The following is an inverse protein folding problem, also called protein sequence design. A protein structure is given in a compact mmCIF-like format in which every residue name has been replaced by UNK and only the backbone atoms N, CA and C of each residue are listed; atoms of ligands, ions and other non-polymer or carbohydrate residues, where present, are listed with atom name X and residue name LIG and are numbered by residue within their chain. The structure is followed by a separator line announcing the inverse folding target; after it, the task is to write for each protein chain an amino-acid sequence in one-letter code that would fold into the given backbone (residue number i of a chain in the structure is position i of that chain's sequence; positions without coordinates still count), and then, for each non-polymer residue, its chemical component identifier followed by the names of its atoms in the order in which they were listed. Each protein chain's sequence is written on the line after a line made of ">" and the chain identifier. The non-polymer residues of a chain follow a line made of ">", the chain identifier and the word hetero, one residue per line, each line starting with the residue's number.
data_IF_109815945515
#
_entry.id   IF_109815945515
#
_cell.length_a   1.000
_cell.length_b   1.000
_cell.length_c   1.000
_cell.angle_alpha   90.00
_cell.angle_beta   90.00
_cell.angle_gamma   90.00
#
_symmetry.space_group_name_H-M   'P 1'
#
loop_
_entity.id
_entity.type
_entity.pdbx_description
1 polymer ?
#
# COMPACT_ATOMS: atom_id res chain seq x y z
N UNK A 1 5.32 -14.50 5.12
CA UNK A 1 4.51 -13.75 6.41
C UNK A 1 5.54 -13.08 6.57
N UNK A 2 5.54 -11.84 6.26
CA UNK A 2 6.45 -10.78 6.70
C UNK A 2 6.03 -10.05 7.94
N UNK A 3 6.50 -9.54 8.63
CA UNK A 3 6.56 -8.24 9.23
C UNK A 3 7.41 -7.00 8.59
N UNK A 4 6.97 -6.04 8.04
CA UNK A 4 7.39 -4.93 7.71
C UNK A 4 7.96 -3.79 8.81
N UNK A 5 9.18 -3.05 8.59
CA UNK A 5 8.71 -2.25 9.71
C UNK A 5 7.74 -1.01 9.74
N UNK A 6 7.68 -0.15 10.35
CA UNK A 6 6.31 0.88 10.29
C UNK A 6 7.24 1.87 9.58
N UNK A 7 8.62 2.17 9.53
CA UNK A 7 9.64 2.95 8.54
C UNK A 7 9.29 2.39 7.13
N UNK A 8 9.27 1.53 6.71
CA UNK A 8 9.44 0.58 5.51
C UNK A 8 8.04 1.05 4.26
N UNK A 9 7.02 0.53 5.54
CA UNK A 9 5.88 0.73 5.45
C UNK A 9 5.34 2.41 4.85
N UNK A 10 6.06 3.27 5.83
CA UNK A 10 5.63 4.76 5.21
C UNK A 10 6.59 5.24 4.35
N UNK A 11 7.53 4.69 3.78
CA UNK A 11 8.83 4.67 2.62
C UNK A 11 7.15 4.42 1.14
N UNK A 12 7.01 3.32 1.40
CA UNK A 12 6.18 2.52 0.28
C UNK A 12 5.15 3.35 -0.15
N UNK A 13 4.28 4.27 0.86
CA UNK A 13 3.06 4.86 0.62
C UNK A 13 3.45 6.29 0.22
N UNK A 14 4.57 6.58 0.48
CA UNK A 14 5.43 8.02 0.04
C UNK A 14 5.46 8.22 -0.99
N UNK A 15 5.69 6.85 -1.82
CA UNK A 15 6.68 6.70 -3.19
C UNK A 15 5.55 7.38 -4.18
N UNK A 16 5.62 8.20 -5.15
CA UNK A 16 5.39 9.04 -5.86
C UNK A 16 4.43 8.52 -7.39
N UNK A 17 3.46 7.83 -6.84
CA UNK A 17 2.34 7.15 -8.31
C UNK A 17 1.74 8.20 -8.94
N UNK A 18 1.73 9.47 -8.97
CA UNK A 18 2.07 10.31 -10.45
C UNK A 18 2.65 10.49 -11.33
N UNK A 19 3.69 10.33 -10.84
CA UNK A 19 5.30 10.70 -11.50
C UNK A 19 4.41 9.73 -13.12
N UNK A 20 4.18 8.56 -12.49
CA UNK A 20 3.93 6.88 -13.63
C UNK A 20 2.63 6.71 -13.63
N UNK A 21 1.89 7.14 -13.34
CA UNK A 21 0.59 6.91 -12.75
C UNK A 21 0.83 5.52 -12.46
N UNK A 22 0.83 5.11 -11.64
CA UNK A 22 1.13 3.48 -11.02
C UNK A 22 0.12 3.76 -9.96
N UNK A 23 -0.04 2.67 -9.38
CA UNK A 23 -0.80 1.95 -8.33
C UNK A 23 0.07 1.46 -7.43
N UNK A 24 -0.40 1.85 -5.77
CA UNK A 24 0.56 0.74 -4.62
C UNK A 24 -0.66 -0.09 -4.54
N UNK A 25 -0.50 -1.64 -4.48
CA UNK A 25 -1.23 -2.41 -3.30
C UNK A 25 -1.01 -3.59 -2.51
N UNK A 26 -1.17 -3.27 -1.36
CA UNK A 26 -0.68 -4.31 -0.31
C UNK A 26 -1.36 -5.19 0.20
N UNK A 27 -1.42 -6.08 0.46
CA UNK A 27 -2.21 -7.17 0.98
C UNK A 27 -1.64 -7.67 2.10
N UNK A 28 -2.56 -8.14 3.53
CA UNK A 28 -2.28 -8.57 4.67
C UNK A 28 -3.40 -8.75 5.58
N UNK A 29 -3.23 -9.31 6.68
CA UNK A 29 -3.67 -10.08 7.51
C UNK A 29 -3.76 -9.03 8.67
N UNK A 30 -4.61 -9.26 9.54
CA UNK A 30 -4.77 -8.92 11.20
C UNK A 30 -4.38 -10.62 12.09
N UNK A 31 -3.64 -10.43 12.82
CA UNK A 31 -3.61 -11.90 13.75
C UNK A 31 -4.35 -11.82 14.81
N UNK A 32 -5.09 -13.11 14.62
CA UNK A 32 -6.27 -13.74 15.25
C UNK A 32 -7.31 -12.74 15.31
N UNK A 33 -7.54 -11.77 14.07
CA UNK A 33 -9.20 -11.28 13.91
C UNK A 33 -9.38 -12.04 12.49
N UNK A 34 -10.40 -13.12 12.92
CA UNK A 34 -10.96 -13.78 11.06
C UNK A 34 -11.38 -12.90 10.05
N UNK A 35 -11.96 -11.45 10.80
CA UNK A 35 -12.46 -10.33 10.09
C UNK A 35 -11.77 -9.91 9.11
N UNK A 36 -10.71 -9.67 9.51
CA UNK A 36 -9.79 -9.08 8.69
C UNK A 36 -8.92 -10.25 7.80
N UNK A 37 -8.75 -11.30 7.14
CA UNK A 37 -7.85 -12.28 6.84
C UNK A 37 -7.22 -11.87 5.31
N UNK A 38 -8.43 -11.23 4.61
CA UNK A 38 -7.77 -11.06 3.65
C UNK A 38 -8.15 -8.99 3.46
N UNK A 39 -7.36 -8.31 3.71
CA UNK A 39 -7.08 -6.79 3.86
C UNK A 39 -6.28 -6.17 2.43
N UNK A 40 -6.77 -5.42 1.77
CA UNK A 40 -5.96 -4.78 0.94
C UNK A 40 -5.89 -3.11 1.21
N UNK A 41 -5.17 -2.59 1.25
CA UNK A 41 -4.74 -0.88 1.08
C UNK A 41 -3.83 -0.36 0.04
N UNK A 42 -3.39 0.38 -0.16
CA UNK A 42 -3.24 1.33 -1.01
C UNK A 42 -3.25 2.73 -1.34
N UNK A 43 -2.44 3.15 -2.58
CA UNK A 43 -2.53 4.60 -3.41
C UNK A 43 -2.30 4.24 -4.45
N UNK A 44 -3.11 5.13 -5.19
CA UNK A 44 -3.45 5.40 -6.66
C UNK A 44 -3.74 7.35 -7.24
N UNK A 45 -3.27 7.16 -8.16
CA UNK A 45 -3.82 8.89 -8.99
C UNK A 45 -5.47 8.47 -9.03
N UNK A 46 -6.04 10.07 -8.67
CA UNK A 46 -7.47 10.15 -8.56
C UNK A 46 -7.70 10.25 -9.84
N UNK A 47 -8.78 9.40 -10.44
CA UNK A 47 -8.94 9.44 -11.57
C UNK A 47 -9.88 10.77 -11.90
N UNK A 48 -10.60 11.38 -11.16
CA UNK A 48 -11.66 12.19 -11.09
C UNK A 48 -10.91 13.55 -11.38
N UNK A 49 -9.77 13.82 -10.37
CA UNK A 49 -8.94 14.99 -10.24
C UNK A 49 -6.92 14.61 -10.53
N UNK A 50 -7.09 15.45 -11.43
CA UNK A 50 -5.76 15.50 -12.02
C UNK A 50 -4.38 16.03 -11.06
N UNK A 51 -4.05 15.23 -11.17
CA UNK A 51 -2.77 15.38 -10.11
C UNK A 51 -2.82 15.45 -8.58
N UNK A 52 -3.76 14.72 -8.26
CA UNK A 52 -4.09 14.52 -6.90
C UNK A 52 -4.11 12.60 -7.01
N UNK A 53 -4.05 12.14 -5.69
CA UNK A 53 -3.93 10.76 -4.90
C UNK A 53 -4.26 10.68 -3.97
N UNK A 54 -4.85 9.38 -4.08
CA UNK A 54 -6.05 8.82 -2.93
C UNK A 54 -5.31 7.47 -2.17
N UNK A 55 -5.24 7.47 -0.92
CA UNK A 55 -5.41 6.36 -0.40
C UNK A 55 -6.45 5.29 -0.20
N UNK A 56 -6.23 3.95 0.23
CA UNK A 56 -7.70 3.10 0.26
C UNK A 56 -7.45 2.23 1.26
N UNK A 57 -8.57 1.83 1.91
CA UNK A 57 -8.46 0.45 2.66
C UNK A 57 -9.45 -0.31 2.00
N UNK A 58 -9.20 -1.74 1.50
CA UNK A 58 -10.67 -2.57 1.54
C UNK A 58 -10.60 -3.96 2.72
N UNK A 59 -11.12 -4.23 3.44
CA UNK A 59 -11.17 -5.24 4.62
C UNK A 59 -11.66 -5.85 4.32
N UNK A 60 -12.92 -6.16 3.50
CA UNK A 60 -13.19 -7.51 2.99
C UNK A 60 -13.77 -7.84 1.56
N UNK A 61 -13.83 -9.08 1.21
CA UNK A 61 -14.00 -9.28 -0.33
C UNK A 61 -14.90 -9.07 -0.88
N UNK A 62 -16.46 -8.45 -0.39
CA UNK A 62 -17.41 -8.06 -1.29
C UNK A 62 -17.70 -6.41 -1.16
N UNK A 63 -16.51 -5.75 -0.62
CA UNK A 63 -16.28 -4.45 -0.85
C UNK A 63 -17.12 -3.70 0.15
N UNK A 64 -17.79 -4.04 0.61
CA UNK A 64 -18.97 -3.57 1.45
C UNK A 64 -18.11 -2.48 2.81
N UNK A 65 -16.53 -2.87 3.01
CA UNK A 65 -15.54 -1.92 3.65
C UNK A 65 -14.74 -1.42 3.01
N UNK A 66 -15.17 -0.60 1.75
CA UNK A 66 -14.00 -0.11 1.25
C UNK A 66 -14.02 1.87 1.48
N UNK A 67 -12.67 2.12 2.10
CA UNK A 67 -12.56 3.44 2.15
C UNK A 67 -11.45 4.50 1.55
N UNK A 68 -11.51 5.30 1.20
CA UNK A 68 -11.09 6.55 0.57
C UNK A 68 -10.64 7.62 1.59
N UNK A 69 -8.91 7.85 1.41
CA UNK A 69 -8.57 9.34 1.93
C UNK A 69 -8.04 10.07 1.58
N UNK A 70 -8.47 11.69 1.68
CA UNK A 70 -7.34 12.29 0.85
C UNK A 70 -5.99 12.55 1.25
N UNK A 71 -5.49 12.22 2.36
CA UNK A 71 -4.02 12.15 2.35
C UNK A 71 -3.47 10.84 3.46
N UNK A 72 -2.08 11.16 3.22
CA UNK A 72 -1.22 9.99 3.97
C UNK A 72 -1.79 9.52 5.72
N UNK A 73 -1.80 10.80 6.82
CA UNK A 73 -2.24 11.20 7.52
C UNK A 73 -3.43 10.36 7.73
N UNK A 74 -4.36 10.56 7.00
CA UNK A 74 -5.66 10.38 7.32
C UNK A 74 -5.82 8.86 7.54
N UNK A 75 -5.50 8.06 6.40
CA UNK A 75 -5.15 6.37 6.42
C UNK A 75 -4.88 5.77 7.72
N UNK A 76 -3.36 6.87 8.12
CA UNK A 76 -2.52 6.47 9.05
C UNK A 76 -3.73 6.13 10.10
N UNK A 77 -4.24 7.46 10.34
CA UNK A 77 -4.68 7.44 11.83
C UNK A 77 -6.50 6.94 11.80
N UNK A 78 -7.18 6.20 10.15
CA UNK A 78 -8.24 5.88 10.04
C UNK A 78 -8.69 4.60 11.11
N UNK A 79 -9.51 4.84 11.95
CA UNK A 79 -10.25 4.04 12.65
C UNK A 79 -11.17 2.99 12.27
N UNK A 80 -10.62 2.17 11.03
CA UNK A 80 -11.68 1.68 10.47
C UNK A 80 -11.12 -0.21 11.27
N UNK A 81 -9.98 -0.50 12.14
CA UNK A 81 -10.20 -1.88 12.65
C UNK A 81 -10.87 -1.90 13.91
N UNK A 82 -12.19 -1.89 14.27
CA UNK A 82 -12.66 -2.18 15.14
C UNK A 82 -12.47 -0.79 16.05
N UNK A 83 -12.45 0.03 15.54
CA UNK A 83 -12.23 1.73 16.46
C UNK A 83 -10.95 1.75 17.04
N UNK A 84 -9.92 1.00 16.06
CA UNK A 84 -8.58 1.17 15.84
C UNK A 84 -7.88 1.84 14.42
N UNK A 85 -6.40 2.39 14.99
CA UNK A 85 -6.18 2.82 13.55
C UNK A 85 -5.09 1.57 12.92
N UNK A 86 -4.65 1.52 11.86
CA UNK A 86 -3.47 0.78 11.52
C UNK A 86 -2.47 0.96 12.58
N UNK A 87 -1.92 2.17 12.70
CA UNK A 87 -0.80 2.48 14.01
C UNK A 87 -1.16 1.40 15.18
N UNK A 88 -2.30 1.65 15.64
CA UNK A 88 -2.69 0.91 17.17
C UNK A 88 -2.39 -0.48 16.64
N UNK A 89 -2.39 -1.31 15.81
CA UNK A 89 -2.72 -2.79 15.46
C UNK A 89 -1.37 -3.27 15.00
N UNK A 90 -0.14 -2.09 14.68
CA UNK A 90 0.85 -2.91 14.39
C UNK A 90 1.73 -4.02 13.64
N UNK A 91 1.51 -4.10 15.24
CA UNK A 91 2.29 -5.50 15.65
C UNK A 91 1.74 -6.97 15.44
N UNK A 92 0.52 -6.68 15.27
CA UNK A 92 -0.54 -7.39 14.67
C UNK A 92 -0.60 -8.03 13.01
N UNK A 93 0.02 -6.84 12.18
CA UNK A 93 -0.25 -6.85 11.07
C UNK A 93 0.47 -7.92 10.50
N UNK A 94 -0.01 -8.65 9.27
CA UNK A 94 1.23 -9.68 8.60
C UNK A 94 0.72 -9.38 6.73
N UNK A 95 1.98 -9.11 6.36
CA UNK A 95 1.74 -8.89 5.06
C UNK A 95 2.46 -10.12 4.11
N UNK A 96 1.10 -9.87 3.16
CA UNK A 96 1.07 -11.23 1.86
C UNK A 96 1.80 -10.74 0.47
N UNK A 97 1.06 -9.48 -0.14
CA UNK A 97 2.05 -8.91 -1.02
C UNK A 97 2.18 -7.42 -1.10
N UNK A 98 2.93 -7.11 -2.25
CA UNK A 98 2.66 -5.37 -2.80
C UNK A 98 3.33 -5.68 -4.19
N UNK A 99 1.86 -5.25 -4.81
CA UNK A 99 1.89 -4.84 -5.75
C UNK A 99 1.59 -6.12 -7.43
N UNK A 100 1.33 -7.19 -6.24
CA UNK A 100 0.50 -8.47 -6.63
C UNK A 100 1.94 -9.18 -6.92
N UNK A 101 3.04 -8.98 -6.03
CA UNK A 101 3.92 -9.93 -5.81
C UNK A 101 4.05 -10.24 -4.51
N UNK A 102 5.50 -11.23 -4.03
CA UNK A 102 5.85 -11.49 -2.95
C UNK A 102 6.69 -10.20 -2.12
N UNK A 103 6.12 -9.86 -0.75
CA UNK A 103 6.40 -8.93 0.00
C UNK A 103 7.59 -8.67 0.27
N UNK A 104 8.77 -9.83 0.36
CA UNK A 104 10.07 -9.97 0.51
C UNK A 104 10.72 -9.27 -1.04
N UNK A 105 10.14 -9.89 -1.95
CA UNK A 105 10.81 -9.47 -3.36
C UNK A 105 10.54 -7.90 -3.47
N UNK A 106 9.63 -7.06 -3.47
CA UNK A 106 9.09 -6.02 -3.47
C UNK A 106 9.39 -5.26 -2.93
N UNK A 107 9.87 -5.17 -1.21
CA UNK A 107 9.86 -4.54 -0.69
C UNK A 107 11.17 -3.73 -1.25
N UNK A 108 12.75 -4.30 -1.88
CA UNK A 108 13.58 -3.89 -1.99
C UNK A 108 13.62 -2.82 -3.46
N UNK A 109 12.41 -3.25 -3.69
CA UNK A 109 12.45 -2.15 -5.24
C UNK A 109 12.15 -0.36 -4.25
N UNK A 110 11.27 -1.07 -3.42
CA UNK A 110 10.63 0.73 -2.88
C UNK A 110 11.71 1.21 -1.91
N UNK A 111 12.78 0.04 -0.76
CA UNK A 111 13.66 0.89 -0.25
C UNK A 111 14.77 1.48 -1.10
N UNK A 112 15.42 0.69 -1.78
CA UNK A 112 16.65 0.91 -2.58
C UNK A 112 16.65 1.76 -3.50
N UNK A 113 15.53 2.43 -3.83
CA UNK A 113 15.29 3.71 -4.56
C UNK A 113 15.81 4.67 -4.49
N UNK A 114 16.50 4.79 -2.68
CA UNK A 114 16.95 6.05 -2.61
C UNK A 114 19.04 6.36 -3.20
N UNK A 115 18.93 4.92 -3.51
CA UNK A 115 20.12 4.47 -4.04
C UNK A 115 20.53 5.39 -5.36
N UNK A 116 19.54 5.76 -5.90
CA UNK A 116 19.97 6.46 -7.40
C UNK A 116 20.01 5.38 -8.31
N UNK A 117 19.13 4.40 -8.67
CA UNK A 117 19.07 3.48 -10.05
C UNK A 117 18.28 4.45 -10.83
N UNK A 118 18.98 4.40 -12.03
CA UNK A 118 18.19 5.63 -13.24
C UNK A 118 17.33 4.65 -14.22
N UNK A 119 15.63 5.17 -13.86
CA UNK A 119 14.82 4.74 -14.27
C UNK A 119 14.65 3.74 -15.59
N UNK A 120 14.31 2.92 -15.55
CA UNK A 120 14.45 1.60 -17.01
C UNK A 120 13.34 2.41 -17.86
N UNK A 121 13.99 2.66 -18.67
CA UNK A 121 13.34 2.61 -19.80
C UNK A 121 12.80 1.51 -20.44
N UNK A 122 11.15 1.65 -20.87
CA UNK A 122 11.04 0.92 -21.60
C UNK A 122 11.86 -0.20 -22.72
N UNK A 123 11.42 -1.01 -22.97
CA UNK A 123 12.83 -1.89 -23.85
C UNK A 123 12.83 -1.50 -25.10
N UNK A 124 13.52 -0.60 -25.88
CA UNK A 124 13.33 -0.03 -27.21
C UNK A 124 13.70 -1.38 -27.67
N UNK A 125 12.61 -2.12 -28.27
CA UNK A 125 12.78 -3.28 -29.22
C UNK A 125 11.75 -4.34 -29.52
N UNK A 126 10.98 -3.94 -29.98
CA UNK A 126 9.79 -4.85 -30.72
C UNK A 126 10.05 -4.57 -31.85
N UNK A 127 10.79 -4.64 -33.00
CA UNK A 127 10.48 -4.53 -33.88
C UNK A 127 9.53 -5.46 -34.63
#
# INVERSE_FOLDING_TARGET
>A
MLKIKLEDFIKILSSDVLKSNSCIEMNFCIDNAVEYEDCWMGKMPDNDTINKEIYWYGLVEDGSQSYNYACFEEILNAKVFNNKSICDIWERVTWYSLDGCNIEEMLQYYIDDDLGRPIRSAPKGIK
#
